data_IF_585576197547
#
_entry.id   IF_585576197547
#
_cell.length_a   1.000
_cell.length_b   1.000
_cell.length_c   1.000
_cell.angle_alpha   90.00
_cell.angle_beta   90.00
_cell.angle_gamma   90.00
#
_symmetry.space_group_name_H-M   'P 1'
#
loop_
_entity.id
_entity.type
_entity.pdbx_description
1 polymer ?
#
# COMPACT_ATOMS: atom_id res chain seq x y z
N UNK A 1 29.58 13.28 -64.84
CA UNK A 1 29.88 13.33 -63.83
C UNK A 1 29.69 14.78 -63.65
N UNK A 2 28.84 15.61 -62.63
CA UNK A 2 28.93 16.78 -61.62
C UNK A 2 27.17 16.61 -60.94
N UNK A 3 27.86 16.56 -59.59
CA UNK A 3 26.82 15.78 -58.49
C UNK A 3 25.64 16.84 -58.41
N UNK A 4 24.43 17.07 -58.90
CA UNK A 4 23.80 18.17 -57.97
C UNK A 4 23.31 17.95 -56.46
N UNK A 5 23.83 18.96 -56.39
CA UNK A 5 23.72 19.58 -54.71
C UNK A 5 22.06 19.79 -54.65
N UNK A 6 21.01 18.75 -54.07
CA UNK A 6 20.03 19.88 -53.21
C UNK A 6 19.85 18.98 -51.53
N UNK A 7 20.05 20.37 -51.04
CA UNK A 7 19.53 20.17 -49.71
C UNK A 7 18.29 20.04 -49.45
N UNK A 8 18.17 19.08 -49.07
CA UNK A 8 16.82 17.77 -48.64
C UNK A 8 17.04 18.25 -46.83
N UNK A 9 16.36 19.34 -46.83
CA UNK A 9 16.26 19.89 -45.07
C UNK A 9 14.81 19.21 -44.80
N UNK A 10 15.28 17.69 -44.03
CA UNK A 10 14.17 16.89 -44.00
C UNK A 10 13.79 17.71 -41.99
N UNK A 11 12.90 18.45 -41.98
CA UNK A 11 12.56 19.44 -40.98
C UNK A 11 11.84 18.14 -40.03
N UNK A 12 12.53 17.23 -38.97
CA UNK A 12 12.31 16.89 -38.16
C UNK A 12 11.15 17.61 -37.29
N UNK A 13 9.81 17.00 -37.50
CA UNK A 13 9.14 17.71 -36.76
C UNK A 13 9.03 16.73 -35.42
N UNK A 14 9.35 17.03 -34.80
CA UNK A 14 9.52 16.45 -32.87
C UNK A 14 8.08 17.08 -33.14
N UNK A 15 7.11 15.94 -32.94
CA UNK A 15 5.68 16.12 -31.92
C UNK A 15 6.52 16.49 -30.40
N UNK A 16 6.34 17.35 -29.61
CA UNK A 16 6.50 17.54 -28.75
C UNK A 16 5.01 17.06 -28.27
N UNK A 17 4.72 15.55 -27.69
CA UNK A 17 4.15 15.60 -26.08
C UNK A 17 4.14 16.68 -25.60
N UNK A 18 3.58 17.65 -25.36
CA UNK A 18 3.16 18.08 -24.55
C UNK A 18 3.25 17.22 -22.93
N UNK A 19 4.06 17.79 -22.37
CA UNK A 19 3.74 16.92 -20.96
C UNK A 19 2.49 17.69 -20.47
N UNK A 20 1.67 16.32 -19.99
CA UNK A 20 0.13 16.87 -19.30
C UNK A 20 0.66 17.05 -18.27
N UNK A 21 0.60 18.79 -18.24
CA UNK A 21 0.53 18.97 -16.29
C UNK A 21 -0.44 18.54 -16.02
N UNK A 22 0.03 17.81 -14.30
CA UNK A 22 -1.04 17.54 -13.96
C UNK A 22 -2.12 18.46 -13.76
N UNK A 23 -3.43 18.17 -13.92
CA UNK A 23 -4.81 18.98 -13.66
C UNK A 23 -4.49 19.33 -12.42
N UNK A 24 -4.43 20.73 -11.53
CA UNK A 24 -3.81 21.42 -10.42
C UNK A 24 -5.07 20.55 -9.52
N UNK A 25 -4.74 20.07 -8.31
CA UNK A 25 -5.77 19.03 -7.78
C UNK A 25 -6.32 20.12 -7.02
N UNK A 26 -7.54 19.87 -6.60
CA UNK A 26 -8.64 20.45 -5.76
C UNK A 26 -8.55 20.15 -4.51
N UNK A 27 -8.09 20.37 -3.19
CA UNK A 27 -8.12 19.52 -2.30
C UNK A 27 -10.15 19.49 -1.81
N UNK A 28 -10.41 18.98 -1.89
CA UNK A 28 -11.41 18.47 -1.42
C UNK A 28 -12.49 18.32 0.25
N UNK A 29 -11.65 18.02 1.28
CA UNK A 29 -11.17 18.00 2.65
C UNK A 29 -9.97 17.86 2.93
N UNK A 30 -9.61 18.76 4.14
CA UNK A 30 -8.51 18.78 4.94
C UNK A 30 -8.87 18.33 6.14
N UNK A 31 -8.77 17.21 7.00
CA UNK A 31 -8.88 17.38 8.77
C UNK A 31 -7.91 16.50 9.34
N UNK A 32 -7.56 16.21 10.64
CA UNK A 32 -7.68 14.74 11.36
C UNK A 32 -8.15 13.76 11.25
N UNK A 33 -7.28 12.87 10.88
CA UNK A 33 -8.09 11.44 11.38
C UNK A 33 -8.76 11.07 13.05
N UNK A 34 -7.23 11.94 13.70
CA UNK A 34 -7.78 11.40 15.35
C UNK A 34 -6.41 12.89 15.64
N UNK A 35 -6.70 13.76 17.27
CA UNK A 35 -6.44 14.12 17.93
C UNK A 35 -5.69 13.56 19.02
N UNK A 36 -6.32 12.52 19.58
CA UNK A 36 -5.54 12.08 20.55
C UNK A 36 -5.17 10.55 19.78
N UNK A 37 -3.86 10.31 20.10
CA UNK A 37 -3.42 8.79 19.52
C UNK A 37 -3.29 7.99 20.89
N UNK A 38 -3.20 6.90 20.87
CA UNK A 38 -2.92 5.12 21.69
C UNK A 38 -0.87 5.90 21.56
N UNK A 39 -0.75 6.25 20.54
CA UNK A 39 0.74 5.84 19.98
C UNK A 39 1.34 7.22 20.28
N UNK A 40 2.67 6.85 20.24
CA UNK A 40 3.59 8.38 19.87
C UNK A 40 3.95 8.82 18.88
N UNK A 41 4.05 7.69 18.01
CA UNK A 41 4.70 8.15 16.19
C UNK A 41 3.82 7.11 15.79
N UNK A 42 3.27 7.73 14.30
CA UNK A 42 2.55 6.79 13.07
C UNK A 42 2.95 7.21 11.49
N UNK A 43 3.02 6.43 11.13
CA UNK A 43 3.65 6.17 9.30
C UNK A 43 3.27 5.40 8.34
N UNK A 44 3.46 5.60 7.33
CA UNK A 44 3.27 4.86 6.34
C UNK A 44 1.71 4.40 6.02
N UNK A 45 0.94 5.66 5.69
CA UNK A 45 -1.01 5.72 5.78
C UNK A 45 -1.72 5.24 4.39
N UNK A 46 -2.58 4.60 3.92
CA UNK A 46 -3.15 4.00 3.27
C UNK A 46 -4.67 4.27 3.23
N UNK A 47 -5.43 4.59 2.46
CA UNK A 47 -6.81 4.69 2.82
C UNK A 47 -7.86 4.58 1.47
N UNK A 48 -8.52 3.58 1.80
CA UNK A 48 -9.98 3.12 0.86
C UNK A 48 -11.27 3.69 1.06
N UNK A 49 -12.09 3.71 -0.35
CA UNK A 49 -13.39 4.14 -0.44
C UNK A 49 -13.95 2.72 -0.38
N UNK A 50 -14.93 2.47 0.82
CA UNK A 50 -16.10 1.11 0.68
C UNK A 50 -16.96 1.49 0.30
N UNK A 51 -17.74 0.35 0.15
CA UNK A 51 -18.90 0.26 -1.27
C UNK A 51 -20.09 1.12 -0.40
N UNK A 52 -20.14 1.47 0.69
CA UNK A 52 -21.34 2.94 1.18
C UNK A 52 -21.10 4.50 0.67
N UNK A 53 -19.22 4.76 0.15
CA UNK A 53 -19.05 5.54 0.43
C UNK A 53 -18.16 5.90 1.45
N UNK A 54 -18.21 5.49 2.32
CA UNK A 54 -17.34 6.16 3.89
C UNK A 54 -16.26 5.66 3.50
N UNK A 55 -15.24 5.47 3.79
CA UNK A 55 -13.32 5.71 3.88
C UNK A 55 -13.03 4.88 5.03
N UNK A 56 -11.85 4.11 5.12
CA UNK A 56 -11.18 3.56 5.90
C UNK A 56 -9.73 3.43 5.74
N UNK A 57 -9.37 3.84 6.72
CA UNK A 57 -7.89 4.41 6.67
C UNK A 57 -7.06 3.38 7.57
N UNK A 58 -6.08 3.22 7.22
CA UNK A 58 -4.43 2.62 7.65
C UNK A 58 -3.56 3.19 8.14
N UNK A 59 -2.65 3.17 9.12
CA UNK A 59 -1.25 3.09 9.20
C UNK A 59 -0.47 2.48 10.18
N UNK A 60 0.63 2.42 10.11
CA UNK A 60 1.36 1.69 11.76
C UNK A 60 1.71 2.61 12.67
N UNK A 61 1.30 2.19 14.39
CA UNK A 61 2.09 3.25 14.93
C UNK A 61 2.51 2.44 16.28
N UNK A 62 3.08 3.02 17.01
CA UNK A 62 3.95 2.70 18.10
C UNK A 62 4.23 3.49 19.00
N UNK A 63 5.00 3.17 19.88
CA UNK A 63 6.46 4.11 20.55
C UNK A 63 7.30 4.57 19.97
N UNK A 64 8.09 4.28 19.13
CA UNK A 64 8.76 4.52 17.84
C UNK A 64 8.93 3.68 16.58
N UNK A 65 8.97 4.29 15.68
CA UNK A 65 9.35 3.08 14.20
C UNK A 65 10.71 2.31 15.04
N UNK A 66 10.07 0.70 14.04
CA UNK A 66 10.46 -0.59 14.59
C UNK A 66 10.91 -0.88 16.07
N UNK A 67 10.39 -0.76 17.11
CA UNK A 67 9.75 -0.68 18.10
C UNK A 67 8.77 -2.02 18.41
N UNK A 68 8.80 -2.78 19.04
CA UNK A 68 8.35 -4.32 19.26
C UNK A 68 6.73 -4.14 19.35
N UNK A 69 6.34 -2.93 20.05
CA UNK A 69 5.00 -2.13 20.35
C UNK A 69 4.61 -1.71 19.07
N UNK A 70 5.19 -1.37 18.00
CA UNK A 70 4.15 -1.18 16.51
C UNK A 70 3.04 -1.69 16.39
N UNK A 71 1.97 -1.46 16.16
CA UNK A 71 1.12 -2.34 15.33
C UNK A 71 0.35 -1.64 13.85
N UNK A 72 -0.91 -2.53 13.47
CA UNK A 72 -1.36 -1.78 12.54
C UNK A 72 -2.65 -0.98 12.70
N UNK A 73 -2.88 0.06 13.00
CA UNK A 73 -4.13 0.68 13.47
C UNK A 73 -5.19 1.36 12.01
N UNK A 74 -6.43 1.02 12.41
CA UNK A 74 -7.58 1.65 11.31
C UNK A 74 -8.76 2.72 11.84
N UNK A 75 -9.04 3.33 10.74
CA UNK A 75 -9.97 4.10 11.40
C UNK A 75 -11.11 4.43 10.37
N UNK A 76 -12.85 4.54 10.54
CA UNK A 76 -13.22 4.29 9.60
C UNK A 76 -14.15 6.00 9.48
N UNK A 77 -14.04 6.80 8.27
CA UNK A 77 -14.68 7.92 8.54
C UNK A 77 -16.26 7.64 7.92
N UNK A 78 -17.41 7.77 8.38
CA UNK A 78 -18.86 7.70 8.26
C UNK A 78 -19.35 8.66 9.13
N UNK A 79 -20.61 9.23 8.26
CA UNK A 79 -21.65 10.27 8.73
C UNK A 79 -20.71 11.51 9.00
N UNK A 80 -19.67 11.88 7.80
CA UNK A 80 -18.53 12.66 8.31
C UNK A 80 -17.46 13.07 9.51
N UNK A 81 -17.32 11.65 9.94
CA UNK A 81 -16.01 11.84 11.16
C UNK A 81 -16.14 10.34 11.41
N UNK A 82 -14.41 10.60 11.70
CA UNK A 82 -13.30 9.35 11.99
C UNK A 82 -13.70 8.75 13.29
N UNK A 83 -13.73 7.63 13.38
CA UNK A 83 -14.03 6.50 15.02
C UNK A 83 -12.50 6.73 15.23
N UNK A 84 -12.44 6.42 16.63
CA UNK A 84 -11.03 6.17 17.59
C UNK A 84 -10.40 5.28 16.55
N UNK A 85 -8.54 5.55 16.77
CA UNK A 85 -7.88 4.35 15.97
C UNK A 85 -8.25 2.80 17.00
N UNK A 86 -8.43 1.60 16.13
CA UNK A 86 -8.30 0.54 16.53
C UNK A 86 -7.11 -0.42 15.64
N UNK A 87 -6.41 -1.43 16.68
CA UNK A 87 -5.39 -2.20 16.16
C UNK A 87 -6.34 -3.09 16.06
N UNK A 88 -5.80 -3.64 14.59
CA UNK A 88 -6.10 -4.91 14.05
C UNK A 88 -4.67 -6.37 13.64
N UNK A 89 -3.82 -5.65 13.93
CA UNK A 89 -2.68 -6.50 13.85
C UNK A 89 -1.39 -5.95 14.58
N UNK A 90 -1.08 -6.62 15.85
CA UNK A 90 -0.14 -6.47 16.88
C UNK A 90 1.63 -7.54 16.95
N UNK A 91 1.64 -7.66 15.87
CA UNK A 91 2.92 -8.78 15.68
C UNK A 91 3.06 -9.48 16.84
N UNK A 92 2.07 -10.10 17.54
CA UNK A 92 2.82 -10.85 18.41
C UNK A 92 2.87 -12.61 17.45
N UNK A 93 3.83 -13.19 17.59
CA UNK A 93 4.31 -14.31 16.95
C UNK A 93 4.01 -15.36 18.13
N UNK A 94 4.24 -15.62 19.44
CA UNK A 94 3.90 -16.53 20.23
C UNK A 94 4.21 -15.53 21.85
N UNK A 95 3.75 -16.23 22.72
CA UNK A 95 3.65 -15.34 24.20
C UNK A 95 5.34 -15.30 24.86
N UNK A 96 6.12 -15.54 23.65
CA UNK A 96 7.25 -14.37 24.05
C UNK A 96 8.00 -13.66 23.00
N UNK A 97 7.41 -13.86 22.17
CA UNK A 97 7.78 -12.85 20.69
C UNK A 97 6.93 -12.15 20.22
N UNK A 98 7.39 -11.17 19.74
CA UNK A 98 7.00 -10.13 19.38
C UNK A 98 7.50 -9.31 18.15
N UNK A 99 7.24 -8.94 17.54
CA UNK A 99 8.21 -7.91 15.93
C UNK A 99 6.97 -6.46 15.74
N UNK A 100 7.66 -5.80 15.76
CA UNK A 100 6.98 -4.92 14.66
C UNK A 100 6.32 -4.89 13.40
N UNK A 101 5.23 -4.29 13.36
CA UNK A 101 4.61 -4.34 12.33
C UNK A 101 4.56 -3.32 11.14
N UNK A 102 4.45 -3.48 10.22
CA UNK A 102 5.03 -2.68 8.86
C UNK A 102 3.66 -2.27 7.88
N UNK A 103 4.10 -1.07 7.18
CA UNK A 103 3.98 -0.48 6.05
C UNK A 103 2.48 -1.27 5.70
N UNK A 104 1.39 -0.78 6.36
CA UNK A 104 0.01 -1.27 5.92
C UNK A 104 -0.28 -0.96 4.43
N UNK A 105 -1.35 -1.77 3.57
CA UNK A 105 -1.88 -1.33 2.62
C UNK A 105 -3.24 -1.69 2.05
N UNK A 106 -4.03 -0.82 1.91
CA UNK A 106 -5.58 -1.37 2.15
C UNK A 106 -5.88 -1.62 0.48
N UNK A 107 -6.62 -2.39 0.31
CA UNK A 107 -6.43 -3.42 -1.08
C UNK A 107 -8.05 -3.67 -1.27
N UNK A 108 -9.25 -3.33 -1.82
CA UNK A 108 -10.51 -3.62 -2.06
C UNK A 108 -10.46 -4.30 -3.45
N UNK A 109 -11.01 -5.80 -4.19
CA UNK A 109 -10.87 -6.55 -5.08
C UNK A 109 -12.54 -6.18 -5.38
N UNK A 110 -12.89 -6.24 -6.74
CA UNK A 110 -14.35 -5.85 -7.55
C UNK A 110 -15.60 -7.27 -6.80
N UNK A 111 -14.71 -8.20 -6.21
CA UNK A 111 -15.78 -8.83 -5.60
C UNK A 111 -16.16 -8.28 -4.38
N UNK A 112 -15.74 -7.54 -3.43
CA UNK A 112 -15.86 -6.70 -2.36
C UNK A 112 -14.84 -7.43 -1.01
N UNK A 113 -14.02 -8.14 -1.60
CA UNK A 113 -12.87 -8.67 -0.48
C UNK A 113 -12.20 -7.36 -0.34
N UNK A 114 -12.10 -6.79 0.94
CA UNK A 114 -11.41 -5.82 1.66
C UNK A 114 -9.70 -6.70 1.90
N UNK A 115 -8.98 -6.56 1.29
CA UNK A 115 -7.68 -7.35 2.23
C UNK A 115 -6.64 -6.00 3.10
N UNK A 116 -6.29 -6.24 4.20
CA UNK A 116 -5.15 -5.36 4.60
C UNK A 116 -3.62 -6.06 4.35
N UNK A 117 -3.06 -5.65 3.71
CA UNK A 117 -1.55 -6.38 3.59
C UNK A 117 -0.93 -5.46 4.08
N UNK A 118 0.32 -6.13 5.32
CA UNK A 118 1.25 -5.47 6.40
C UNK A 118 2.58 -6.40 6.03
N UNK A 119 3.77 -5.98 7.10
CA UNK A 119 4.93 -6.81 7.46
C UNK A 119 4.93 -7.10 8.61
N UNK A 120 5.80 -8.11 8.68
CA UNK A 120 6.07 -8.21 10.45
C UNK A 120 7.84 -8.40 10.26
N UNK A 121 8.15 -8.00 11.62
CA UNK A 121 9.54 -8.57 11.40
C UNK A 121 11.01 -7.13 12.05
N UNK A 122 12.10 -7.85 12.39
CA UNK A 122 12.71 -6.86 13.35
C UNK A 122 12.93 -5.46 11.99
N UNK A 123 13.21 -5.95 10.64
CA UNK A 123 13.49 -4.73 10.21
C UNK A 123 13.04 -5.17 8.51
N UNK A 124 13.09 -3.65 7.41
CA UNK A 124 13.06 -4.04 5.91
C UNK A 124 13.47 -5.34 5.35
N UNK A 125 14.57 -5.49 5.59
CA UNK A 125 15.53 -7.05 5.37
C UNK A 125 15.01 -8.35 5.71
N UNK A 126 14.36 -8.22 6.82
CA UNK A 126 14.11 -9.59 7.48
C UNK A 126 12.69 -9.52 7.80
N UNK A 127 11.82 -8.83 7.37
CA UNK A 127 10.24 -8.65 7.31
C UNK A 127 9.81 -9.74 6.58
N UNK A 128 8.72 -10.30 6.86
CA UNK A 128 7.80 -10.84 5.62
C UNK A 128 6.68 -10.30 5.62
N UNK A 129 5.91 -10.51 4.37
CA UNK A 129 4.60 -10.13 4.12
C UNK A 129 3.16 -11.24 5.13
N UNK A 130 2.29 -9.98 5.18
CA UNK A 130 0.64 -10.79 6.39
C UNK A 130 -0.08 -9.97 5.01
N UNK A 131 -1.44 -11.07 5.59
CA UNK A 131 -2.56 -10.27 4.86
C UNK A 131 -3.45 -10.74 5.87
N UNK A 132 -4.53 -9.74 6.15
CA UNK A 132 -5.93 -10.34 6.98
C UNK A 132 -7.24 -9.44 5.68
N UNK A 133 -8.11 -10.73 5.66
CA UNK A 133 -8.78 -9.88 4.70
C UNK A 133 -10.43 -9.93 5.89
N UNK A 134 -11.22 -9.19 4.77
CA UNK A 134 -12.71 -8.97 5.37
C UNK A 134 -13.96 -8.81 4.17
N UNK A 135 -14.65 -9.86 4.75
CA UNK A 135 -16.04 -9.70 3.84
C UNK A 135 -17.04 -8.70 4.12
N UNK A 136 -17.22 -8.04 5.43
CA UNK A 136 -17.87 -7.24 6.23
C UNK A 136 -17.38 -5.54 6.00
N UNK A 137 -16.47 -5.38 4.45
CA UNK A 137 -16.32 -3.94 4.72
C UNK A 137 -15.53 -3.46 6.29
N UNK A 138 -14.56 -4.12 6.66
CA UNK A 138 -13.38 -3.95 7.24
C UNK A 138 -14.20 -4.02 8.88
N UNK A 139 -15.41 -4.05 9.32
CA UNK A 139 -16.21 -4.38 10.51
C UNK A 139 -15.39 -5.51 11.45
N UNK A 140 -15.10 -6.73 10.48
CA UNK A 140 -14.06 -7.55 11.21
C UNK A 140 -13.31 -8.52 10.57
N UNK A 141 -12.20 -8.62 10.79
CA UNK A 141 -10.96 -9.31 10.30
C UNK A 141 -10.42 -10.99 10.22
N UNK A 142 -10.27 -11.48 9.21
CA UNK A 142 -9.96 -13.06 9.72
C UNK A 142 -8.74 -12.95 10.21
N UNK A 143 -8.13 -14.59 10.67
CA UNK A 143 -6.69 -14.74 11.30
C UNK A 143 -5.71 -14.01 10.25
N UNK A 144 -4.56 -13.83 10.88
CA UNK A 144 -3.09 -13.16 9.81
C UNK A 144 -2.95 -14.47 8.97
N UNK A 145 -2.38 -14.43 7.90
CA UNK A 145 -2.15 -15.25 6.90
C UNK A 145 -0.41 -14.55 6.37
N UNK A 146 0.34 -15.46 6.23
CA UNK A 146 1.31 -15.32 5.67
C UNK A 146 1.72 -15.37 4.41
N UNK A 147 2.14 -14.81 3.69
CA UNK A 147 2.27 -14.90 2.23
C UNK A 147 3.16 -15.28 1.84
N UNK A 148 3.88 -16.47 0.93
CA UNK A 148 4.41 -16.99 0.58
C UNK A 148 5.83 -16.99 0.37
N UNK A 149 6.56 -17.95 0.95
CA UNK A 149 7.87 -17.30 0.93
C UNK A 149 8.38 -16.53 -0.01
N UNK A 150 8.88 -15.55 0.24
CA UNK A 150 9.62 -14.35 -1.14
C UNK A 150 8.86 -13.50 -1.60
N UNK A 151 7.60 -13.31 -1.18
CA UNK A 151 6.49 -12.63 -1.63
C UNK A 151 6.05 -11.64 -0.22
N UNK A 152 6.51 -10.38 -0.50
CA UNK A 152 5.99 -9.29 0.11
C UNK A 152 4.36 -8.84 0.24
N UNK A 153 3.74 -8.72 -0.89
CA UNK A 153 2.77 -8.05 -1.12
C UNK A 153 3.04 -6.68 -1.65
N UNK A 154 2.32 -5.64 -1.28
CA UNK A 154 2.63 -4.28 -2.05
C UNK A 154 3.16 -3.33 -0.82
N UNK A 155 3.95 -3.17 -1.27
CA UNK A 155 4.94 -2.64 0.09
C UNK A 155 4.92 -1.32 0.51
N UNK A 156 3.62 -0.29 -0.11
CA UNK A 156 2.88 0.99 0.23
C UNK A 156 2.10 1.44 -0.63
N UNK A 157 2.54 1.36 -2.14
CA UNK A 157 1.20 1.64 -2.96
C UNK A 157 0.33 0.41 -3.11
N UNK A 158 -0.92 0.80 -3.38
CA UNK A 158 -2.22 0.18 -3.57
C UNK A 158 -1.60 -1.02 -4.89
N UNK A 159 -2.33 -2.23 -4.66
CA UNK A 159 -2.22 -3.17 -6.17
C UNK A 159 -3.11 -2.38 -7.10
N UNK A 160 -3.39 -2.81 -8.42
CA UNK A 160 -3.83 -2.30 -9.52
C UNK A 160 -4.72 -4.41 -9.66
N UNK A 161 -5.56 -3.76 -10.35
CA UNK A 161 -6.24 -5.25 -10.71
C UNK A 161 -6.61 -4.78 -11.90
N UNK A 162 -5.87 -5.56 -13.19
CA UNK A 162 -6.30 -5.58 -14.53
C UNK A 162 -7.14 -5.81 -15.23
N UNK A 163 -8.13 -5.81 -16.22
CA UNK A 163 -9.24 -6.33 -16.55
C UNK A 163 -9.48 -7.96 -17.12
N UNK A 164 -8.11 -8.54 -16.49
CA UNK A 164 -8.00 -10.41 -16.86
C UNK A 164 -8.61 -10.12 -15.35
N UNK A 165 -8.37 -9.67 -13.99
CA UNK A 165 -8.45 -10.02 -12.98
C UNK A 165 -7.67 -10.50 -12.20
N UNK A 166 -6.19 -10.10 -12.82
CA UNK A 166 -4.45 -10.07 -12.36
C UNK A 166 -4.48 -8.81 -11.36
N UNK A 167 -4.11 -9.32 -10.35
CA UNK A 167 -3.74 -8.63 -9.55
C UNK A 167 -1.90 -7.92 -9.76
N UNK A 168 -1.72 -6.74 -9.51
CA UNK A 168 -0.45 -6.17 -9.57
C UNK A 168 0.22 -5.38 -8.45
N UNK A 169 0.98 -6.05 -7.38
CA UNK A 169 1.59 -5.73 -6.58
C UNK A 169 2.74 -4.59 -6.46
N UNK A 170 2.82 -3.57 -6.05
CA UNK A 170 4.18 -2.86 -6.34
C UNK A 170 5.08 -2.97 -4.77
N UNK A 171 6.27 -3.59 -5.35
CA UNK A 171 7.01 -4.70 -4.24
C UNK A 171 8.49 -4.17 -4.50
N UNK A 172 9.13 -3.77 -3.23
CA UNK A 172 10.73 -3.85 -3.29
C UNK A 172 11.09 -4.71 -2.16
N UNK A 173 12.65 -5.00 -2.09
CA UNK A 173 13.17 -5.71 -1.39
C UNK A 173 14.43 -4.60 -0.91
N UNK A 174 14.84 -4.71 0.76
CA UNK A 174 15.94 -4.15 1.09
C UNK A 174 17.01 -5.22 1.31
N UNK A 175 18.17 -5.14 0.49
CA UNK A 175 19.28 -6.65 0.72
C UNK A 175 20.14 -6.15 2.05
N UNK A 176 20.64 -7.41 2.55
CA UNK A 176 21.76 -6.84 3.84
C UNK A 176 22.94 -5.97 3.49
N UNK A 177 23.29 -6.20 2.15
CA UNK A 177 24.26 -5.05 1.50
C UNK A 177 23.72 -3.33 1.53
N UNK A 178 22.59 -3.17 1.19
CA UNK A 178 21.71 -1.89 1.99
C UNK A 178 21.22 -1.37 0.25
N UNK A 179 21.02 -2.92 -0.92
CA UNK A 179 20.41 -2.27 -2.24
C UNK A 179 19.09 -2.17 -2.23
N UNK A 180 18.39 -1.29 -2.93
CA UNK A 180 17.11 -1.66 -3.02
C UNK A 180 16.27 -1.99 -4.68
N UNK A 181 15.43 -2.88 -4.07
CA UNK A 181 15.01 -3.60 -5.55
C UNK A 181 13.80 -3.30 -5.79
N UNK A 182 13.08 -2.46 -6.35
CA UNK A 182 11.48 -2.50 -6.76
C UNK A 182 11.55 -3.35 -8.08
N UNK A 183 10.65 -4.12 -7.58
CA UNK A 183 9.55 -4.82 -8.85
C UNK A 183 8.17 -5.15 -8.75
N UNK A 184 7.37 -5.89 -9.87
CA UNK A 184 6.10 -6.51 -9.75
C UNK A 184 5.30 -7.33 -8.97
N UNK A 185 4.78 -7.83 -8.17
CA UNK A 185 4.53 -9.20 -7.77
C UNK A 185 3.48 -9.39 -8.05
N UNK A 186 2.84 -10.47 -9.04
CA UNK A 186 1.75 -11.18 -9.76
C UNK A 186 0.95 -11.41 -9.34
N UNK A 187 -0.60 -11.94 -9.24
CA UNK A 187 -1.26 -12.56 -8.52
C UNK A 187 -2.33 -12.70 -9.72
N UNK A 188 -2.48 -14.66 -10.00
CA UNK A 188 -3.66 -14.72 -10.94
C UNK A 188 -5.02 -15.56 -10.35
N UNK A 189 -4.87 -15.16 -8.89
CA UNK A 189 -5.95 -15.98 -7.85
C UNK A 189 -6.52 -15.34 -7.24
N UNK A 190 -6.54 -14.21 -7.26
CA UNK A 190 -7.39 -13.02 -6.39
C UNK A 190 -6.25 -12.87 -4.75
N UNK A 191 -5.15 -12.84 -5.14
CA UNK A 191 -4.20 -12.23 -4.10
C UNK A 191 -3.74 -13.41 -3.12
N UNK A 192 -4.42 -14.79 -3.39
CA UNK A 192 -3.62 -16.21 -2.89
C UNK A 192 -2.24 -16.24 -2.86
N UNK A 193 -1.89 -16.33 -3.99
CA UNK A 193 -0.52 -16.66 -4.47
C UNK A 193 0.04 -15.65 -5.67
#
# INVERSE_FOLDING_TARGET
MKITLLALIVMLTMTSQAIRTPKSCKIVTNEYIFENAPFKQCHASTIVELKDGSLKAAWFGGSNESNKDVEIWVSDKKNGSWTAPVSVANGIINDSLRYACWNPVLFRTADGTLSLYYKVGPNPREWWGMVIHSTNEGKSWSAPEKLPDGILGPIKNKPLTLPSGVILSPSSIETKTEEWHAHIERSTNGGKT
#
